data_IF_988147676493
#
_entry.id   IF_988147676493
#
_cell.length_a   1.000
_cell.length_b   1.000
_cell.length_c   1.000
_cell.angle_alpha   90.00
_cell.angle_beta   90.00
_cell.angle_gamma   90.00
#
_symmetry.space_group_name_H-M   'P 1'
#
loop_
_entity.id
_entity.type
_entity.pdbx_description
1 polymer ?
#
# COMPACT_ATOMS: atom_id res chain seq x y z
N UNK A 1 33.27 10.29 8.13
CA UNK A 1 33.02 9.65 7.12
C UNK A 1 32.17 8.36 7.87
N UNK A 2 32.74 7.82 8.63
CA UNK A 2 31.65 6.11 9.44
C UNK A 2 30.54 6.73 10.29
N UNK A 3 30.22 8.25 10.71
CA UNK A 3 29.52 8.33 11.44
C UNK A 3 28.61 8.75 10.38
N UNK A 4 28.73 9.54 9.49
CA UNK A 4 27.90 9.67 8.78
C UNK A 4 27.09 8.39 7.67
N UNK A 5 28.04 7.26 7.51
CA UNK A 5 27.61 6.17 6.81
C UNK A 5 26.63 4.96 7.87
N UNK A 6 26.98 5.15 8.83
CA UNK A 6 26.09 4.46 9.83
C UNK A 6 24.81 5.00 10.22
N UNK A 7 24.96 6.43 10.62
CA UNK A 7 23.63 6.90 9.99
C UNK A 7 23.36 6.78 8.42
N UNK A 8 23.41 7.08 7.87
CA UNK A 8 22.85 6.78 5.96
C UNK A 8 22.45 5.21 6.40
N UNK A 9 23.06 4.31 7.01
CA UNK A 9 22.38 3.06 6.46
C UNK A 9 21.63 2.84 7.68
N UNK A 10 21.41 3.20 8.99
CA UNK A 10 20.34 2.89 9.67
C UNK A 10 18.70 3.66 9.36
N UNK A 11 19.24 5.06 8.66
CA UNK A 11 17.93 5.87 8.12
C UNK A 11 17.52 5.16 6.62
N UNK A 12 18.19 4.28 5.61
CA UNK A 12 17.52 3.84 4.72
C UNK A 12 17.12 2.50 5.22
N UNK A 13 17.16 2.32 6.13
CA UNK A 13 16.38 0.72 6.78
C UNK A 13 15.17 1.31 7.36
N UNK A 14 15.37 2.50 8.12
CA UNK A 14 14.14 3.17 8.27
C UNK A 14 13.18 3.42 7.36
N UNK A 15 13.11 4.58 6.48
CA UNK A 15 12.59 4.91 5.30
C UNK A 15 11.92 3.43 4.58
N UNK A 16 12.58 2.67 4.28
CA UNK A 16 12.27 1.04 3.74
C UNK A 16 11.23 0.83 4.29
N UNK A 17 11.17 0.61 5.97
CA UNK A 17 10.13 0.36 7.06
C UNK A 17 9.09 0.86 7.19
N UNK A 18 9.12 2.50 6.90
CA UNK A 18 8.26 2.87 6.95
C UNK A 18 7.53 2.99 5.96
N UNK A 19 7.94 3.28 4.43
CA UNK A 19 7.57 3.33 3.38
C UNK A 19 6.53 2.00 3.24
N UNK A 20 6.88 0.69 3.73
CA UNK A 20 6.18 -0.67 3.68
C UNK A 20 4.91 -0.45 4.41
N UNK A 21 5.14 0.05 5.63
CA UNK A 21 4.46 0.24 6.61
C UNK A 21 3.01 0.86 5.97
N UNK A 22 3.51 1.79 5.38
CA UNK A 22 2.53 3.06 4.85
C UNK A 22 1.63 2.60 4.06
N UNK A 23 2.55 1.78 2.74
CA UNK A 23 1.50 1.21 2.07
C UNK A 23 0.56 -0.09 2.31
N UNK A 24 0.62 -0.42 3.65
CA UNK A 24 -0.16 -1.82 4.17
C UNK A 24 -1.03 -0.84 4.99
N UNK A 25 -0.78 0.40 5.52
CA UNK A 25 -2.00 0.59 6.04
C UNK A 25 -2.87 1.67 5.27
N UNK A 26 -2.16 2.02 4.03
CA UNK A 26 -3.34 2.81 3.07
C UNK A 26 -3.49 2.07 1.94
N UNK A 27 -4.00 0.79 2.07
CA UNK A 27 -4.66 -0.16 0.99
C UNK A 27 -5.81 0.20 0.66
N UNK A 28 -6.63 0.63 -0.47
CA UNK A 28 -7.38 1.22 -0.84
C UNK A 28 -8.13 2.08 -1.34
N UNK A 29 -6.68 3.43 -0.71
CA UNK A 29 -7.03 5.05 -0.67
C UNK A 29 -7.07 5.50 -1.87
N UNK A 30 -6.82 4.31 -2.79
CA UNK A 30 -7.10 5.19 -4.59
C UNK A 30 -8.13 4.95 -4.46
N UNK A 31 -9.23 4.65 -3.98
CA UNK A 31 -10.74 4.85 -4.33
C UNK A 31 -11.35 6.32 -3.72
N UNK A 32 -11.87 6.43 -4.13
CA UNK A 32 -12.16 8.03 -3.62
C UNK A 32 -13.20 8.34 -2.40
N UNK A 33 -14.34 6.92 -2.63
CA UNK A 33 -15.41 7.22 -1.99
C UNK A 33 -14.94 6.01 -0.95
N UNK A 34 -13.69 5.56 -0.42
CA UNK A 34 -13.71 4.54 0.52
C UNK A 34 -14.12 3.76 1.53
N UNK A 35 -14.63 5.24 2.29
CA UNK A 35 -15.64 4.87 3.12
C UNK A 35 -16.68 4.46 2.87
N UNK A 36 -17.34 5.03 2.31
CA UNK A 36 -18.92 4.56 1.72
C UNK A 36 -19.03 3.30 0.49
N UNK A 37 -17.71 2.57 0.23
CA UNK A 37 -17.34 1.22 -0.57
C UNK A 37 -17.06 -0.05 0.55
N UNK A 38 -18.34 -0.72 -0.26
CA UNK A 38 -18.52 -2.59 0.77
C UNK A 38 -18.08 -3.47 -0.38
N UNK A 39 -17.50 -4.60 0.39
CA UNK A 39 -18.06 -5.75 0.09
C UNK A 39 -19.26 -6.51 0.32
N UNK A 40 -19.99 -6.92 -0.36
CA UNK A 40 -20.95 -8.53 -0.15
C UNK A 40 -20.09 -9.47 0.61
N UNK A 41 -20.78 -9.92 1.63
CA UNK A 41 -20.34 -11.18 1.87
C UNK A 41 -21.62 -12.36 2.45
N UNK A 42 -21.79 -13.59 2.37
CA UNK A 42 -22.50 -14.68 3.07
C UNK A 42 -22.34 -14.44 4.63
N UNK A 43 -23.08 -14.53 5.12
CA UNK A 43 -22.90 -15.39 6.52
C UNK A 43 -23.88 -16.26 6.58
N UNK A 44 -22.82 -17.56 6.77
CA UNK A 44 -24.23 -18.99 7.21
C UNK A 44 -24.62 -18.64 8.39
N UNK A 45 -25.72 -19.93 8.78
CA UNK A 45 -26.37 -20.10 10.34
C UNK A 45 -25.44 -20.74 11.04
N UNK A 46 -24.05 -21.05 10.80
CA UNK A 46 -22.72 -21.85 11.99
C UNK A 46 -21.89 -20.19 12.13
N UNK A 47 -22.49 -18.96 11.81
CA UNK A 47 -21.60 -18.35 11.80
C UNK A 47 -20.51 -17.89 10.77
N UNK A 48 -20.31 -18.54 10.09
CA UNK A 48 -19.51 -18.78 8.79
C UNK A 48 -19.30 -17.70 7.93
N UNK A 49 -18.54 -17.00 7.65
CA UNK A 49 -18.44 -15.54 6.69
C UNK A 49 -17.70 -16.08 5.59
N UNK A 50 -18.19 -15.88 4.36
CA UNK A 50 -17.16 -16.06 3.51
C UNK A 50 -17.72 -14.95 2.01
N UNK A 51 -16.46 -14.18 1.70
CA UNK A 51 -16.44 -13.65 0.25
C UNK A 51 -16.73 -14.00 -0.70
N UNK A 52 -17.94 -14.62 -0.86
CA UNK A 52 -18.56 -14.93 -2.20
C UNK A 52 -19.95 -14.99 -2.28
N UNK A 53 -20.24 -14.53 -3.96
CA UNK A 53 -21.94 -14.63 -3.76
C UNK A 53 -22.32 -15.39 -5.18
N UNK A 54 -22.80 -16.05 -4.82
CA UNK A 54 -23.64 -16.98 -5.85
C UNK A 54 -24.88 -16.33 -6.91
N UNK A 55 -24.78 -16.64 -8.03
CA UNK A 55 -25.39 -16.01 -8.73
C UNK A 55 -27.10 -16.56 -8.76
N UNK A 56 -27.37 -17.67 -8.60
CA UNK A 56 -28.92 -18.15 -8.26
C UNK A 56 -29.87 -17.48 -6.92
N UNK A 57 -29.77 -16.33 -7.00
CA UNK A 57 -30.24 -14.78 -5.97
C UNK A 57 -31.63 -14.49 -6.68
N UNK A 58 -31.77 -15.40 -8.02
CA UNK A 58 -33.30 -15.01 -8.88
C UNK A 58 -33.94 -15.56 -8.23
N UNK A 59 -33.84 -16.85 -8.07
CA UNK A 59 -35.11 -18.01 -8.05
C UNK A 59 -35.80 -17.99 -6.38
N UNK A 60 -35.51 -17.32 -5.50
CA UNK A 60 -36.05 -17.02 -4.48
C UNK A 60 -37.18 -15.59 -4.75
N UNK A 61 -38.61 -16.24 -4.70
CA UNK A 61 -39.03 -14.43 -5.10
C UNK A 61 -39.30 -13.96 -3.69
N UNK A 62 -39.07 -14.12 -2.22
CA UNK A 62 -38.71 -13.82 -1.32
C UNK A 62 -37.36 -12.62 -1.15
N UNK A 63 -36.42 -12.99 -2.19
CA UNK A 63 -34.97 -12.58 -1.97
C UNK A 63 -34.82 -11.09 -2.22
N UNK A 64 -34.40 -10.56 -1.24
CA UNK A 64 -34.49 -9.07 -1.94
C UNK A 64 -33.01 -8.49 -1.53
N UNK A 65 -32.07 -8.53 -3.36
CA UNK A 65 -31.26 -8.21 -3.67
C UNK A 65 -30.72 -6.60 -3.28
N UNK A 66 -29.92 -6.71 -1.84
CA UNK A 66 -28.72 -5.51 -1.41
C UNK A 66 -28.67 -4.72 -2.71
N UNK A 67 -28.31 -5.72 -3.81
CA UNK A 67 -27.65 -4.51 -4.78
C UNK A 67 -28.91 -3.60 -5.27
N UNK A 68 -30.00 -4.13 -4.78
CA UNK A 68 -31.39 -3.03 -5.43
C UNK A 68 -31.70 -1.80 -4.79
N UNK A 69 -31.11 -1.91 -3.30
CA UNK A 69 -31.30 -1.28 -2.44
C UNK A 69 -31.11 0.37 -3.05
N UNK A 70 -31.99 1.17 -2.66
CA UNK A 70 -32.32 2.82 -2.94
C UNK A 70 -30.75 3.74 -2.63
N UNK A 71 -30.38 3.33 -2.06
CA UNK A 71 -28.97 3.86 -0.93
C UNK A 71 -27.70 3.57 -2.00
N UNK A 72 -28.12 2.53 -2.84
CA UNK A 72 -26.75 2.16 -3.61
C UNK A 72 -26.93 2.99 -4.82
N UNK A 73 -25.24 3.59 -4.74
CA UNK A 73 -25.13 4.44 -6.13
C UNK A 73 -24.70 3.62 -6.70
N UNK A 74 -23.71 2.90 -6.78
CA UNK A 74 -23.09 1.89 -7.75
C UNK A 74 -22.84 0.38 -7.28
N UNK A 75 -22.47 -0.06 -8.08
CA UNK A 75 -22.65 -1.60 -7.77
C UNK A 75 -21.45 -2.50 -9.07
N UNK A 76 -20.62 -3.10 -8.61
CA UNK A 76 -20.06 -4.15 -9.78
C UNK A 76 -19.50 -5.27 -9.22
N UNK A 77 -19.96 -6.19 -10.39
CA UNK A 77 -19.33 -7.49 -9.96
C UNK A 77 -18.40 -7.85 -10.70
N UNK A 78 -17.13 -9.19 -10.03
CA UNK A 78 -16.72 -9.36 -10.60
C UNK A 78 -16.19 -11.30 -10.48
N UNK A 79 -15.22 -11.69 -10.74
CA UNK A 79 -14.62 -13.29 -10.88
C UNK A 79 -13.22 -12.71 -11.18
N UNK A 80 -12.71 -13.91 -10.23
CA UNK A 80 -10.93 -13.51 -10.21
C UNK A 80 -10.23 -14.97 -10.81
N UNK A 81 -9.45 -14.78 -11.36
CA UNK A 81 -8.75 -16.16 -11.91
C UNK A 81 -7.22 -16.13 -11.89
N UNK A 82 -6.31 -16.63 -10.55
CA UNK A 82 -5.54 -16.50 -10.09
C UNK A 82 -4.61 -17.30 -11.40
N UNK A 83 -4.22 -18.51 -12.10
CA UNK A 83 -4.29 -19.20 -12.91
C UNK A 83 -4.95 -19.00 -14.23
N UNK A 84 -5.11 -18.21 -15.25
CA UNK A 84 -5.64 -17.81 -16.52
C UNK A 84 -4.74 -18.28 -17.36
N UNK A 85 -4.98 -18.15 -19.00
CA UNK A 85 -4.31 -18.38 -19.57
C UNK A 85 -4.29 -17.50 -20.75
N UNK A 86 -3.50 -16.80 -21.57
CA UNK A 86 -3.70 -16.15 -22.58
C UNK A 86 -2.70 -17.07 -23.75
N UNK A 87 -2.54 -16.27 -25.20
CA UNK A 87 -1.48 -17.09 -26.24
C UNK A 87 -1.39 -15.22 -26.69
N UNK A 88 -0.07 -15.29 -26.70
CA UNK A 88 -0.25 -13.79 -27.88
C UNK A 88 0.95 -14.67 -28.57
N UNK A 89 0.82 -14.44 -29.85
CA UNK A 89 1.09 -15.51 -31.42
C UNK A 89 1.42 -17.10 -30.85
N UNK A 90 2.30 -17.49 -30.61
CA UNK A 90 2.66 -18.64 -30.50
C UNK A 90 2.98 -18.77 -28.97
N UNK A 91 2.97 -18.13 -28.35
CA UNK A 91 3.54 -18.26 -26.79
C UNK A 91 2.44 -17.94 -25.91
N UNK A 92 2.23 -19.30 -24.82
CA UNK A 92 1.43 -18.78 -23.71
C UNK A 92 1.90 -18.33 -22.21
N UNK A 93 1.07 -17.32 -22.08
CA UNK A 93 1.21 -16.74 -20.45
C UNK A 93 0.03 -17.28 -19.66
N UNK A 94 0.62 -17.00 -18.42
CA UNK A 94 -0.06 -17.20 -17.11
C UNK A 94 -0.30 -15.94 -16.75
N UNK A 95 -1.41 -15.44 -16.25
CA UNK A 95 -1.56 -14.29 -15.88
C UNK A 95 -3.13 -14.25 -14.73
N UNK A 96 -2.80 -12.94 -14.05
CA UNK A 96 -4.44 -13.17 -13.20
C UNK A 96 -5.57 -12.53 -13.83
N UNK A 97 -6.48 -12.71 -14.22
CA UNK A 97 -7.69 -12.14 -14.47
C UNK A 97 -8.70 -11.74 -13.79
N UNK A 98 -9.21 -10.90 -13.84
CA UNK A 98 -10.60 -10.08 -13.56
C UNK A 98 -11.18 -10.21 -14.00
N UNK A 99 -12.77 -10.85 -13.99
CA UNK A 99 -14.52 -10.65 -15.41
C UNK A 99 -14.92 -9.90 -14.61
N UNK A 100 -14.70 -8.79 -15.50
CA UNK A 100 -16.60 -7.70 -14.47
C UNK A 100 -16.67 -7.05 -15.47
N UNK A 101 -17.71 -5.73 -15.12
CA UNK A 101 -18.56 -5.08 -15.81
C UNK A 101 -17.59 -3.12 -16.08
N UNK A 102 -18.23 -2.34 -16.71
CA UNK A 102 -17.63 -1.20 -16.95
C UNK A 102 -17.61 -0.65 -15.40
N UNK A 103 -18.61 -0.66 -14.72
CA UNK A 103 -18.63 -0.19 -13.42
C UNK A 103 -17.25 -0.31 -12.38
N UNK A 104 -16.47 -1.20 -12.56
CA UNK A 104 -15.83 -1.90 -11.57
C UNK A 104 -14.21 -1.15 -11.54
N UNK A 105 -13.74 -0.42 -12.84
CA UNK A 105 -13.25 0.65 -12.89
C UNK A 105 -13.52 2.23 -12.51
N UNK A 106 -15.07 2.00 -12.42
CA UNK A 106 -15.32 3.82 -11.73
C UNK A 106 -15.12 3.68 -10.14
N UNK A 107 -15.81 2.12 -9.63
CA UNK A 107 -15.34 2.03 -7.70
C UNK A 107 -14.18 1.95 -7.52
N UNK A 108 -12.93 1.30 -8.34
CA UNK A 108 -11.27 1.41 -8.36
C UNK A 108 -10.89 2.22 -9.38
N UNK A 109 -10.62 3.31 -9.39
CA UNK A 109 -10.47 4.06 -10.52
C UNK A 109 -8.52 3.96 -10.49
N UNK A 110 -8.61 2.77 -10.98
CA UNK A 110 -6.92 2.49 -11.53
C UNK A 110 -6.40 3.82 -12.30
N UNK A 111 -4.85 4.35 -12.41
CA UNK A 111 -4.42 5.54 -13.63
C UNK A 111 -4.38 5.04 -14.88
N UNK A 112 -5.23 5.52 -16.06
CA UNK A 112 -4.90 5.01 -17.08
C UNK A 112 -3.59 5.33 -17.48
N UNK A 113 -2.73 4.69 -18.21
CA UNK A 113 -1.16 5.04 -18.68
C UNK A 113 -1.71 5.03 -20.58
N UNK A 114 -2.59 4.55 -21.24
CA UNK A 114 -2.72 4.74 -22.77
C UNK A 114 -4.10 3.83 -23.07
N UNK A 115 -4.68 4.34 -23.77
CA UNK A 115 -5.75 3.81 -24.52
C UNK A 115 -7.04 4.16 -23.76
N UNK A 116 -8.53 3.52 -24.05
CA UNK A 116 -9.50 3.73 -22.78
C UNK A 116 -9.68 2.47 -21.74
N UNK A 117 -9.70 2.87 -20.84
CA UNK A 117 -9.86 2.41 -19.70
C UNK A 117 -11.34 1.95 -19.23
N UNK A 118 -12.31 1.62 -20.44
CA UNK A 118 -13.74 1.02 -20.53
C UNK A 118 -13.53 -0.33 -20.68
N UNK A 119 -14.38 -0.82 -20.82
CA UNK A 119 -14.96 -1.95 -21.26
C UNK A 119 -16.57 -1.77 -22.20
N UNK A 120 -16.45 -1.58 -23.22
CA UNK A 120 -17.44 -1.20 -24.23
C UNK A 120 -18.20 -2.16 -24.75
N UNK A 121 -17.33 -3.29 -25.59
CA UNK A 121 -17.85 -4.32 -26.22
C UNK A 121 -17.17 -6.37 -25.02
N UNK A 122 -17.41 -6.95 -25.70
CA UNK A 122 -17.61 -7.98 -25.05
C UNK A 122 -16.25 -8.46 -25.26
N UNK A 123 -15.54 -7.91 -26.63
CA UNK A 123 -14.12 -8.48 -26.53
C UNK A 123 -12.88 -7.51 -26.34
N UNK A 124 -13.42 -6.50 -25.77
CA UNK A 124 -12.35 -5.13 -25.00
C UNK A 124 -11.51 -6.49 -23.86
N UNK A 125 -10.10 -5.81 -23.61
CA UNK A 125 -9.68 -5.97 -22.45
C UNK A 125 -8.57 -4.85 -22.12
N UNK A 126 -8.20 -4.82 -20.99
CA UNK A 126 -7.50 -3.63 -20.34
C UNK A 126 -6.48 -4.77 -19.59
N UNK A 127 -5.56 -4.42 -19.68
CA UNK A 127 -4.01 -5.05 -19.28
C UNK A 127 -3.15 -4.14 -18.25
N UNK A 128 -2.94 -4.41 -17.22
CA UNK A 128 -1.69 -4.22 -16.83
C UNK A 128 -0.64 -3.22 -17.17
N UNK A 129 0.24 -2.09 -17.12
CA UNK A 129 1.73 -1.93 -17.30
C UNK A 129 2.94 -2.91 -17.37
N UNK A 130 2.49 -3.57 -16.10
CA UNK A 130 3.27 -5.18 -15.56
C UNK A 130 3.23 -5.98 -17.16
N UNK A 131 1.90 -6.35 -17.27
CA UNK A 131 1.92 -7.47 -18.33
C UNK A 131 2.06 -6.73 -19.64
N UNK A 132 1.58 -5.76 -20.17
CA UNK A 132 2.34 -4.98 -21.53
C UNK A 132 3.42 -4.77 -21.68
N UNK A 133 4.34 -4.50 -20.53
CA UNK A 133 6.02 -4.65 -20.57
C UNK A 133 6.66 -5.85 -21.01
N UNK A 134 5.77 -6.99 -20.22
CA UNK A 134 6.01 -8.65 -20.00
C UNK A 134 5.61 -9.03 -21.75
N UNK A 135 5.19 -8.88 -22.38
CA UNK A 135 4.14 -9.37 -23.63
C UNK A 135 4.82 -8.29 -24.68
N UNK A 136 4.99 -7.57 -24.51
CA UNK A 136 4.79 -6.50 -26.11
C UNK A 136 6.63 -5.51 -25.69
N UNK A 137 7.08 -5.68 -24.72
CA UNK A 137 8.18 -4.89 -24.66
C UNK A 137 9.15 -3.45 -24.80
N UNK A 138 7.69 -3.06 -24.61
CA UNK A 138 7.87 -1.72 -24.48
C UNK A 138 7.15 -0.99 -26.21
N UNK A 139 6.56 -2.07 -27.34
CA UNK A 139 5.80 -1.65 -27.81
C UNK A 139 4.14 -1.38 -27.70
N UNK A 140 3.86 -0.61 -28.38
CA UNK A 140 2.26 -0.65 -27.89
C UNK A 140 1.51 -1.45 -28.31
N UNK A 141 0.29 -1.83 -27.03
CA UNK A 141 -0.27 -3.03 -27.28
C UNK A 141 -1.70 -2.27 -27.87
N UNK A 142 -2.09 -1.20 -27.41
CA UNK A 142 -3.47 -1.14 -27.77
C UNK A 142 -3.44 -1.07 -29.32
N UNK A 143 -4.95 -1.94 -29.58
CA UNK A 143 -5.00 -2.33 -30.54
C UNK A 143 -5.25 -3.81 -30.82
N UNK A 144 -3.39 -4.03 -30.52
CA UNK A 144 -3.38 -5.46 -30.64
C UNK A 144 -4.35 -6.39 -29.60
N UNK A 145 -4.19 -7.83 -30.79
CA UNK A 145 -5.04 -9.09 -29.86
C UNK A 145 -4.68 -10.28 -29.68
N UNK A 146 -5.07 -10.60 -28.62
CA UNK A 146 -4.61 -11.61 -27.50
C UNK A 146 -6.11 -12.73 -27.46
N UNK A 147 -5.33 -14.38 -27.77
CA UNK A 147 -6.09 -15.32 -27.15
C UNK A 147 -6.51 -15.55 -25.96
N UNK A 148 -7.99 -15.49 -25.85
CA UNK A 148 -8.00 -16.04 -24.11
C UNK A 148 -8.36 -17.52 -23.69
N UNK A 149 -8.24 -17.77 -22.91
CA UNK A 149 -8.39 -19.17 -22.35
C UNK A 149 -9.53 -20.09 -22.40
N UNK A 150 -10.73 -19.53 -23.09
CA UNK A 150 -11.79 -19.30 -24.21
C UNK A 150 -11.91 -19.90 -25.46
N UNK A 151 -10.41 -19.61 -25.80
CA UNK A 151 -10.25 -19.62 -26.99
C UNK A 151 -11.07 -18.08 -28.04
N UNK A 152 -11.46 -17.63 -26.98
CA UNK A 152 -12.16 -15.96 -27.33
C UNK A 152 -10.74 -15.14 -27.82
N UNK A 153 -10.68 -14.47 -29.16
CA UNK A 153 -10.03 -13.56 -29.59
C UNK A 153 -10.72 -11.96 -29.03
N UNK A 154 -9.84 -11.36 -27.92
CA UNK A 154 -9.96 -10.08 -27.18
C UNK A 154 -9.20 -9.06 -27.89
N UNK A 155 -9.06 -7.94 -27.75
CA UNK A 155 -8.43 -6.77 -28.22
C UNK A 155 -8.51 -5.76 -26.95
N UNK A 156 -6.75 -5.35 -26.76
CA UNK A 156 -6.40 -4.47 -25.84
C UNK A 156 -7.04 -3.31 -26.54
N UNK A 157 -8.06 -2.65 -25.25
CA UNK A 157 -8.49 -1.37 -25.94
C UNK A 157 -7.92 -0.59 -24.97
N UNK A 158 -7.56 -0.75 -23.24
CA UNK A 158 -6.52 -0.10 -22.27
C UNK A 158 -5.29 -0.82 -21.84
N UNK A 159 -4.70 0.37 -21.12
CA UNK A 159 -3.22 -0.18 -20.58
C UNK A 159 -3.71 0.62 -18.93
N UNK A 160 -3.69 0.36 -17.87
CA UNK A 160 -3.72 0.86 -16.71
C UNK A 160 -2.39 0.80 -15.73
N UNK A 161 -1.79 1.95 -15.03
CA UNK A 161 -1.05 1.75 -14.45
C UNK A 161 -1.09 1.28 -12.61
N UNK A 162 -0.29 1.22 -12.29
CA UNK A 162 0.15 0.69 -10.71
C UNK A 162 -1.07 1.75 -9.58
N UNK A 163 -1.65 1.98 -8.89
CA UNK A 163 -2.54 2.85 -8.22
C UNK A 163 -1.51 3.46 -7.28
N UNK A 164 -1.79 4.47 -6.90
CA UNK A 164 -1.21 5.35 -6.13
C UNK A 164 -0.72 4.76 -4.43
N UNK A 165 -1.87 3.92 -3.83
CA UNK A 165 -1.63 3.18 -3.21
C UNK A 165 -1.80 1.78 -3.24
N UNK A 166 -1.54 0.97 -2.33
CA UNK A 166 -1.68 -0.40 -2.45
C UNK A 166 -3.03 -1.50 -2.73
N UNK A 167 -3.16 -1.90 -3.40
CA UNK A 167 -4.46 -2.81 -4.04
C UNK A 167 -5.14 -4.26 -3.16
N UNK A 168 -6.08 -4.29 -2.61
CA UNK A 168 -6.64 -5.38 -1.54
C UNK A 168 -6.96 -6.47 -3.32
N UNK A 169 -6.77 -6.24 -4.45
CA UNK A 169 -6.61 -7.44 -5.40
C UNK A 169 -4.98 -7.05 -6.31
N UNK A 170 -4.98 -7.93 -6.60
CA UNK A 170 -3.54 -8.41 -8.13
C UNK A 170 -4.15 -9.08 -8.74
N UNK A 171 -3.79 -8.29 -9.78
CA UNK A 171 -4.66 -8.72 -10.91
C UNK A 171 -3.24 -8.32 -12.55
N UNK A 172 -3.43 -8.92 -13.54
CA UNK A 172 -2.64 -8.72 -14.93
C UNK A 172 -3.76 -8.12 -15.79
N UNK A 173 -4.82 -8.55 -16.35
CA UNK A 173 -5.84 -8.74 -17.17
C UNK A 173 -7.26 -8.46 -16.70
N UNK A 174 -8.05 -7.37 -17.10
CA UNK A 174 -9.34 -7.41 -16.90
C UNK A 174 -9.98 -7.61 -17.92
N UNK A 175 -11.59 -8.22 -18.45
CA UNK A 175 -12.18 -8.72 -19.34
C UNK A 175 -13.39 -8.22 -19.31
N UNK A 176 -14.15 -8.08 -20.53
CA UNK A 176 -15.75 -7.99 -20.05
C UNK A 176 -16.78 -9.44 -19.59
N UNK A 177 -17.27 -9.00 -18.35
CA UNK A 177 -17.71 -10.04 -17.99
C UNK A 177 -18.91 -10.71 -19.25
N UNK A 178 -19.50 -9.84 -20.41
CA UNK A 178 -20.22 -10.51 -21.52
C UNK A 178 -19.46 -11.60 -22.75
N UNK A 179 -18.08 -11.81 -21.83
CA UNK A 179 -17.33 -12.77 -22.88
C UNK A 179 -17.67 -14.02 -22.14
N UNK A 180 -18.01 -14.23 -20.96
CA UNK A 180 -18.25 -15.44 -20.66
C UNK A 180 -19.93 -15.77 -20.39
N UNK A 181 -19.97 -16.90 -20.92
CA UNK A 181 -21.18 -17.61 -21.15
C UNK A 181 -21.70 -17.99 -20.00
N UNK A 182 -21.59 -18.34 -18.69
CA UNK A 182 -22.51 -18.68 -17.78
C UNK A 182 -21.32 -18.27 -16.45
N UNK A 183 -21.92 -17.81 -15.35
CA UNK A 183 -21.31 -17.11 -14.22
C UNK A 183 -21.86 -18.39 -13.24
N UNK A 184 -21.69 -20.02 -13.59
CA UNK A 184 -21.45 -20.89 -12.50
C UNK A 184 -20.57 -21.06 -11.49
N UNK A 185 -19.59 -19.75 -11.47
CA UNK A 185 -18.57 -19.68 -10.66
C UNK A 185 -18.90 -18.63 -9.54
N UNK A 186 -18.37 -18.73 -8.17
CA UNK A 186 -18.42 -17.98 -7.00
C UNK A 186 -18.28 -16.40 -7.68
N UNK A 187 -18.85 -15.45 -7.87
CA UNK A 187 -18.59 -13.86 -7.93
C UNK A 187 -18.91 -13.43 -6.75
N UNK A 188 -18.11 -11.90 -6.79
CA UNK A 188 -17.79 -10.75 -5.73
C UNK A 188 -18.73 -9.47 -6.18
N UNK A 189 -19.16 -9.07 -5.03
CA UNK A 189 -19.74 -7.67 -5.23
C UNK A 189 -18.99 -6.39 -4.74
N UNK A 190 -19.02 -5.48 -5.12
CA UNK A 190 -18.27 -4.45 -4.26
C UNK A 190 -19.61 -3.33 -4.62
N UNK A 191 -19.66 -2.76 -3.77
CA UNK A 191 -21.02 -1.70 -3.39
C UNK A 191 -20.53 -0.12 -2.88
N UNK A 192 -20.71 0.87 -3.40
CA UNK A 192 -20.68 1.94 -3.25
C UNK A 192 -22.23 2.69 -2.77
N UNK A 193 -22.53 3.16 -1.59
CA UNK A 193 -23.49 3.56 -0.83
C UNK A 193 -23.41 5.25 -1.06
N UNK A 194 -24.54 5.91 -1.15
CA UNK A 194 -24.77 7.01 -1.29
C UNK A 194 -23.89 7.67 0.35
N UNK A 195 -23.40 8.68 0.56
CA UNK A 195 -22.51 8.98 1.84
C UNK A 195 -23.84 9.61 2.94
N UNK A 196 -23.46 9.37 3.68
CA UNK A 196 -24.28 8.80 5.22
C UNK A 196 -25.46 7.89 5.58
N UNK A 197 -25.36 6.77 4.63
CA UNK A 197 -25.93 6.10 4.52
C UNK A 197 -25.53 4.40 5.84
N UNK A 198 -26.26 4.85 6.79
CA UNK A 198 -25.72 3.88 7.88
C UNK A 198 -25.89 2.11 7.51
N UNK A 199 -25.11 1.19 7.13
CA UNK A 199 -24.93 -0.02 6.46
C UNK A 199 -25.25 -0.98 7.64
N UNK A 200 -24.83 -0.58 9.20
CA UNK A 200 -25.47 -1.68 9.78
C UNK A 200 -27.06 -1.90 9.71
N UNK A 201 -27.88 -0.45 9.61
CA UNK A 201 -29.36 -0.69 9.20
C UNK A 201 -30.19 -1.76 8.07
N UNK A 202 -28.96 -1.33 7.01
CA UNK A 202 -29.23 -1.91 5.89
C UNK A 202 -28.48 -3.87 6.30
N UNK A 203 -27.81 -4.36 7.43
CA UNK A 203 -27.73 -5.33 7.41
C UNK A 203 -28.60 -5.91 8.22
N UNK A 204 -29.50 -5.12 9.17
CA UNK A 204 -30.39 -5.38 9.84
C UNK A 204 -31.57 -5.39 9.06
N UNK A 205 -31.71 -4.83 8.04
CA UNK A 205 -32.86 -5.19 6.80
C UNK A 205 -32.78 -6.81 6.00
N UNK A 206 -31.70 -7.10 6.00
CA UNK A 206 -31.14 -8.38 5.34
C UNK A 206 -30.67 -9.14 6.28
N UNK A 207 -31.36 -9.39 7.54
CA UNK A 207 -30.77 -10.52 8.47
C UNK A 207 -31.43 -11.31 8.85
N UNK A 208 -32.60 -11.52 7.57
CA UNK A 208 -32.98 -13.06 7.10
C UNK A 208 -32.19 -13.65 6.62
N UNK A 209 -32.42 -15.14 7.41
CA UNK A 209 -31.59 -16.16 6.80
C UNK A 209 -32.67 -17.07 5.64
N UNK A 210 -31.74 -16.56 4.49
CA UNK A 210 -32.64 -17.47 3.53
C UNK A 210 -31.69 -18.58 2.52
N UNK A 211 -32.46 -19.56 1.93
CA UNK A 211 -31.86 -20.68 1.44
C UNK A 211 -31.75 -19.84 -0.03
N UNK A 212 -30.38 -19.67 -0.02
CA UNK A 212 -29.77 -19.01 -1.69
C UNK A 212 -29.57 -20.26 -1.79
N UNK A 213 -29.22 -20.88 -3.18
CA UNK A 213 -28.71 -21.86 -3.70
C UNK A 213 -27.49 -21.57 -3.72
N UNK A 214 -26.64 -21.38 -2.93
CA UNK A 214 -25.12 -21.44 -2.54
C UNK A 214 -24.72 -22.55 -2.40
N UNK A 215 -23.21 -22.90 -2.33
CA UNK A 215 -22.71 -24.59 -2.70
C UNK A 215 -23.08 -25.76 -1.85
N UNK A 216 -24.11 -25.42 -0.95
CA UNK A 216 -24.21 -26.10 0.47
C UNK A 216 -25.26 -26.28 0.71
N UNK A 217 -26.55 -25.74 0.22
CA UNK A 217 -28.40 -25.21 0.73
C UNK A 217 -28.15 -24.89 1.97
N UNK A 218 -27.41 -24.81 2.40
CA UNK A 218 -27.72 -23.78 4.00
C UNK A 218 -28.05 -22.67 3.80
N UNK A 219 -28.93 -22.03 4.73
CA UNK A 219 -29.10 -20.89 5.03
C UNK A 219 -27.89 -19.64 4.92
N UNK A 220 -28.46 -18.79 4.55
CA UNK A 220 -27.14 -17.76 4.01
C UNK A 220 -27.87 -16.19 4.45
N UNK A 221 -27.53 -15.53 4.87
CA UNK A 221 -27.68 -13.76 5.16
C UNK A 221 -26.57 -12.93 3.98
N UNK A 222 -27.07 -11.88 3.91
CA UNK A 222 -25.84 -11.63 2.58
C UNK A 222 -25.80 -9.91 3.21
N UNK A 223 -24.60 -9.87 3.98
CA UNK A 223 -23.98 -8.51 4.88
C UNK A 223 -22.72 -7.60 3.76
N UNK A 224 -23.44 -6.30 4.55
CA UNK A 224 -22.28 -5.11 3.74
C UNK A 224 -21.15 -5.41 4.38
N UNK A 225 -19.88 -5.23 4.13
CA UNK A 225 -18.83 -4.97 4.86
C UNK A 225 -18.16 -3.57 4.39
N UNK A 226 -17.06 -2.95 5.45
CA UNK A 226 -16.43 -1.45 4.76
C UNK A 226 -15.03 -2.37 3.91
N UNK A 227 -15.10 -2.03 2.83
CA UNK A 227 -14.41 -2.74 2.04
C UNK A 227 -12.39 -1.63 2.82
N UNK A 228 -12.52 -0.95 3.67
CA UNK A 228 -11.32 -0.01 4.33
C UNK A 228 -10.80 -0.88 5.16
N UNK A 229 -11.54 -1.78 5.86
CA UNK A 229 -11.41 -2.55 7.08
C UNK A 229 -11.38 -4.43 6.46
N UNK A 230 -11.46 -4.42 5.18
CA UNK A 230 -11.31 -5.34 4.95
C UNK A 230 -9.89 -6.37 4.41
N UNK A 231 -8.87 -5.25 4.15
CA UNK A 231 -7.56 -6.20 4.12
C UNK A 231 -6.47 -7.03 5.41
N UNK A 232 -7.36 -6.27 6.17
CA UNK A 232 -6.67 -6.81 7.93
C UNK A 232 -7.84 -7.57 8.60
N UNK A 233 -9.16 -7.69 7.87
CA UNK A 233 -10.13 -8.88 8.66
C UNK A 233 -9.40 -10.23 8.36
N UNK A 234 -9.82 -10.88 9.32
CA UNK A 234 -9.72 -12.20 9.32
C UNK A 234 -10.98 -13.03 9.62
N UNK A 235 -11.45 -12.61 9.82
CA UNK A 235 -13.03 -13.31 10.12
C UNK A 235 -13.90 -13.58 8.41
N UNK A 236 -13.54 -12.90 7.85
CA UNK A 236 -14.55 -13.27 6.06
C UNK A 236 -13.09 -14.33 5.77
N UNK A 237 -13.89 -15.54 5.32
CA UNK A 237 -12.91 -16.43 4.84
C UNK A 237 -13.28 -16.15 3.03
N UNK A 238 -12.25 -16.49 2.82
CA UNK A 238 -12.14 -16.22 0.75
C UNK A 238 -12.13 -17.59 0.75
N UNK A 239 -13.22 -17.99 -0.09
CA UNK A 239 -13.26 -19.42 -0.44
C UNK A 239 -12.71 -19.32 -2.01
N UNK A 240 -11.46 -19.63 -2.00
CA UNK A 240 -10.24 -19.72 -3.32
C UNK A 240 -9.35 -20.70 -3.67
N UNK A 241 -9.30 -22.15 -2.41
CA UNK A 241 -8.59 -22.86 -2.17
C UNK A 241 -7.02 -22.16 -2.32
N UNK A 242 -7.07 -21.19 -1.63
CA UNK A 242 -5.34 -20.81 -2.37
C UNK A 242 -5.17 -20.04 -3.51
N UNK A 243 -6.01 -20.34 -4.76
CA UNK A 243 -5.70 -20.20 -5.50
C UNK A 243 -6.53 -18.18 -5.96
N UNK A 244 -6.58 -17.14 -4.80
CA UNK A 244 -7.06 -15.85 -4.75
C UNK A 244 -6.14 -14.94 -5.40
N UNK A 245 -6.94 -13.92 -6.03
CA UNK A 245 -6.29 -12.60 -6.53
C UNK A 245 -6.25 -11.53 -5.19
N UNK A 246 -7.08 -11.96 -4.24
CA UNK A 246 -6.76 -11.34 -2.76
C UNK A 246 -5.70 -11.27 -2.11
N UNK A 247 -5.54 -9.82 -2.08
CA UNK A 247 -4.13 -9.34 -1.05
C UNK A 247 -4.61 -9.29 0.68
N UNK A 248 -4.64 -9.99 1.22
CA UNK A 248 -4.23 -9.58 2.97
C UNK A 248 -3.62 -9.28 3.40
N UNK A 249 -3.35 -8.02 4.57
CA UNK A 249 -2.35 -7.82 5.41
C UNK A 249 -2.49 -8.59 7.05
N UNK A 250 -1.04 -8.69 7.30
CA UNK A 250 -1.55 -8.86 9.43
C UNK A 250 -1.06 -7.86 9.80
N UNK A 251 -1.91 -7.64 10.48
CA UNK A 251 -1.76 -6.06 11.88
C UNK A 251 -0.58 -6.51 12.48
N UNK A 252 -0.10 -8.20 12.85
CA UNK A 252 0.95 -8.52 14.18
C UNK A 252 2.39 -8.05 13.33
N UNK A 253 2.11 -8.31 11.94
CA UNK A 253 3.50 -8.15 11.03
C UNK A 253 3.92 -6.48 11.31
N UNK A 254 2.96 -5.47 11.15
CA UNK A 254 2.90 -4.23 11.14
C UNK A 254 3.54 -3.42 12.31
N UNK A 255 3.23 -4.15 13.45
CA UNK A 255 3.14 -3.56 14.66
C UNK A 255 4.60 -4.34 14.71
N UNK A 256 4.81 -5.39 14.71
CA UNK A 256 6.50 -6.10 15.07
C UNK A 256 7.48 -4.95 14.06
N UNK A 257 7.17 -4.15 12.88
CA UNK A 257 7.89 -3.56 11.84
C UNK A 257 7.97 -2.40 12.30
N UNK A 258 6.70 -2.02 13.23
CA UNK A 258 6.62 -0.94 13.44
C UNK A 258 7.84 -0.59 14.77
N UNK A 259 7.92 -1.89 15.94
CA UNK A 259 8.59 -1.55 17.06
C UNK A 259 9.78 -1.84 16.28
N UNK A 260 10.25 -2.63 15.59
CA UNK A 260 11.89 -2.71 14.67
C UNK A 260 12.24 -1.25 14.09
N UNK A 261 11.44 -0.83 13.28
CA UNK A 261 11.61 0.46 12.86
C UNK A 261 12.10 1.34 14.08
N UNK A 262 11.48 1.69 15.44
CA UNK A 262 11.79 2.46 16.46
C UNK A 262 13.33 1.98 16.77
N UNK A 263 13.32 0.92 17.31
CA UNK A 263 14.79 0.20 17.80
C UNK A 263 15.68 0.95 16.55
N UNK A 264 15.88 0.70 15.37
CA UNK A 264 16.65 0.97 14.67
C UNK A 264 17.04 2.18 14.53
N UNK A 265 16.10 3.14 14.55
CA UNK A 265 16.39 4.51 14.96
C UNK A 265 16.95 4.92 16.30
N UNK A 266 16.83 4.46 16.95
CA UNK A 266 17.23 4.88 18.74
C UNK A 266 18.40 4.25 18.82
N UNK A 267 18.74 2.96 17.87
CA UNK A 267 20.26 2.71 17.50
C UNK A 267 21.13 3.64 16.82
N UNK A 268 20.64 3.95 15.99
CA UNK A 268 21.07 4.99 14.90
C UNK A 268 21.62 6.45 15.46
N UNK A 269 20.15 6.98 16.21
CA UNK A 269 20.63 8.39 17.34
C UNK A 269 21.48 8.09 18.02
N UNK A 270 21.47 7.02 18.87
CA UNK A 270 22.60 7.09 20.28
C UNK A 270 24.05 6.71 19.16
N UNK A 271 24.25 5.62 18.48
CA UNK A 271 25.67 5.59 17.29
C UNK A 271 25.85 7.11 17.04
N UNK A 272 24.94 7.68 16.21
CA UNK A 272 25.36 9.19 15.76
C UNK A 272 25.63 10.26 17.26
N UNK A 273 24.61 10.08 17.98
CA UNK A 273 25.30 11.20 19.21
C UNK A 273 26.32 10.73 20.28
N UNK A 274 26.72 9.71 20.41
CA UNK A 274 28.12 9.06 20.87
C UNK A 274 29.22 9.26 19.95
N UNK A 275 29.69 9.33 18.95
CA UNK A 275 30.94 9.52 17.94
C UNK A 275 30.37 11.41 17.85
N UNK A 276 29.56 12.22 17.57
CA UNK A 276 29.39 13.30 17.67
C UNK A 276 29.80 14.26 19.02
N UNK A 277 29.53 13.23 19.79
CA UNK A 277 30.05 13.85 21.54
C UNK A 277 31.30 13.64 21.71
N UNK A 278 32.15 12.53 20.73
CA UNK A 278 33.58 12.19 21.00
C UNK A 278 34.19 13.49 20.32
N UNK A 279 33.88 13.63 18.89
CA UNK A 279 34.31 14.86 17.82
C UNK A 279 34.26 16.11 19.17
N UNK A 280 32.83 16.55 19.40
CA UNK A 280 32.88 17.82 20.73
C UNK A 280 33.54 18.01 21.43
N UNK A 281 33.99 16.99 22.08
CA UNK A 281 35.00 16.70 23.16
C UNK A 281 36.40 17.40 22.67
N UNK A 282 37.12 16.72 21.77
CA UNK A 282 37.62 17.19 21.04
C UNK A 282 38.16 19.00 20.78
N UNK A 283 37.05 19.37 20.31
CA UNK A 283 36.56 20.85 20.23
C UNK A 283 36.34 21.47 21.33
N UNK A 284 36.32 21.26 22.41
CA UNK A 284 35.76 22.22 23.54
C UNK A 284 36.65 23.22 23.66
N UNK A 285 38.14 23.01 23.57
CA UNK A 285 39.14 24.18 23.76
C UNK A 285 38.20 25.25 22.69
N UNK A 286 37.90 25.00 21.50
CA UNK A 286 37.59 26.18 20.19
C UNK A 286 35.98 26.62 21.15
N UNK A 287 35.12 25.29 21.69
CA UNK A 287 33.92 26.44 22.40
C UNK A 287 34.23 27.13 23.70
N UNK A 288 35.38 27.23 24.19
CA UNK A 288 35.59 27.75 25.78
C UNK A 288 36.61 29.38 24.91
N UNK A 289 37.13 29.18 23.99
CA UNK A 289 37.63 30.49 23.22
C UNK A 289 36.51 31.47 22.75
N UNK A 290 35.65 30.33 22.35
CA UNK A 290 34.18 31.51 21.89
C UNK A 290 33.53 31.92 23.06
N UNK A 291 33.67 31.36 23.74
CA UNK A 291 32.70 31.98 25.43
C UNK A 291 33.25 32.91 25.76
N UNK A 292 34.86 32.69 25.90
CA UNK A 292 35.59 34.34 26.37
C UNK A 292 35.40 35.24 25.80
N UNK A 293 35.49 35.22 24.34
CA UNK A 293 34.78 36.09 23.46
C UNK A 293 33.16 36.93 23.04
N UNK A 294 33.02 36.24 24.59
CA UNK A 294 31.37 36.55 24.17
C UNK A 294 30.24 35.91 23.23
N UNK A 295 30.83 34.61 23.20
CA UNK A 295 29.40 33.97 22.47
C UNK A 295 28.49 33.53 23.28
N UNK A 296 27.45 33.85 22.73
CA UNK A 296 26.17 33.31 23.49
C UNK A 296 25.89 31.90 23.68
N UNK A 297 24.47 31.47 24.14
CA UNK A 297 24.58 30.28 24.77
C UNK A 297 23.73 29.90 23.17
N UNK A 298 22.70 31.28 22.21
CA UNK A 298 22.54 30.97 21.11
C UNK A 298 23.02 30.49 19.95
N UNK A 299 24.31 31.09 19.85
CA UNK A 299 25.07 31.05 19.08
C UNK A 299 25.51 29.62 18.97
N UNK A 300 26.22 29.24 20.08
CA UNK A 300 26.77 27.92 20.17
C UNK A 300 25.57 26.51 19.68
N UNK A 301 24.47 26.97 20.35
CA UNK A 301 23.53 26.03 19.66
C UNK A 301 22.99 25.77 18.21
N UNK A 302 22.94 27.35 17.59
CA UNK A 302 23.04 27.17 16.35
C UNK A 302 24.26 26.73 15.66
N UNK A 303 25.34 27.05 15.93
CA UNK A 303 26.41 26.19 15.58
C UNK A 303 26.49 25.03 15.47
N UNK A 304 26.06 23.99 16.53
CA UNK A 304 26.20 22.45 16.84
C UNK A 304 24.86 22.08 15.82
N UNK A 305 23.55 22.86 15.53
CA UNK A 305 22.47 22.54 15.11
C UNK A 305 22.83 22.69 13.74
N UNK A 306 23.25 23.69 13.23
CA UNK A 306 23.21 23.63 11.98
C UNK A 306 24.32 22.68 11.68
N UNK A 307 25.63 22.18 12.31
CA UNK A 307 26.39 21.21 11.74
C UNK A 307 25.50 19.58 11.51
N UNK A 308 25.06 19.63 12.75
CA UNK A 308 24.10 18.35 12.98
C UNK A 308 23.42 18.43 11.86
N UNK A 309 22.64 19.70 11.14
CA UNK A 309 21.60 19.34 10.07
C UNK A 309 22.28 19.23 8.72
N UNK A 310 23.40 19.65 8.32
CA UNK A 310 24.45 19.25 7.48
C UNK A 310 24.58 17.79 7.36
N UNK A 311 25.23 17.23 8.37
CA UNK A 311 25.59 16.11 8.42
C UNK A 311 24.35 15.04 8.04
N UNK A 312 22.94 15.17 8.77
CA UNK A 312 21.94 15.00 8.64
C UNK A 312 21.51 15.09 7.28
N UNK A 313 21.62 15.84 6.44
CA UNK A 313 21.33 16.26 5.24
C UNK A 313 22.24 15.14 4.11
N UNK A 314 23.29 15.09 4.50
CA UNK A 314 24.67 14.19 3.82
C UNK A 314 23.90 12.78 4.00
N UNK A 315 23.62 12.44 5.20
CA UNK A 315 22.98 11.01 5.49
C UNK A 315 21.96 10.90 5.07
N UNK A 316 21.04 11.31 4.74
CA UNK A 316 19.44 11.27 4.13
C UNK A 316 20.01 11.18 2.60
N UNK A 317 20.81 12.39 2.06
CA UNK A 317 20.71 11.95 0.74
C UNK A 317 21.81 10.45 0.21
N UNK A 318 22.30 10.03 1.56
CA UNK A 318 23.46 8.66 0.65
C UNK A 318 21.92 7.13 0.97
N UNK A 319 21.23 7.79 1.98
CA UNK A 319 20.39 6.75 2.27
C UNK A 319 19.48 6.69 1.12
N UNK A 320 18.79 7.77 0.35
CA UNK A 320 18.05 8.06 -0.64
C UNK A 320 18.76 7.09 -1.72
N UNK A 321 20.44 7.39 -2.26
CA UNK A 321 21.01 6.61 -2.91
C UNK A 321 20.76 4.65 -2.57
N UNK A 322 20.84 4.84 -1.25
CA UNK A 322 20.61 2.95 -1.20
C UNK A 322 19.88 2.69 -1.38
N UNK A 323 18.66 2.99 -1.09
CA UNK A 323 16.96 2.60 -1.52
C UNK A 323 17.09 2.72 -2.84
N UNK A 324 17.61 3.89 -3.80
CA UNK A 324 17.62 3.68 -5.05
C UNK A 324 18.32 2.20 -5.90
N UNK A 325 19.12 2.01 -5.48
CA UNK A 325 20.10 1.09 -5.55
C UNK A 325 19.49 -0.54 -5.08
N UNK A 326 19.19 -0.64 -3.96
CA UNK A 326 18.34 -1.92 -3.43
C UNK A 326 16.64 -1.72 -4.25
N UNK A 327 16.03 -0.95 -4.20
CA UNK A 327 14.54 -0.70 -5.18
C UNK A 327 14.30 -2.04 -6.03
N UNK A 328 15.36 -2.39 -6.96
CA UNK A 328 15.04 -3.58 -7.96
C UNK A 328 15.15 -4.66 -7.05
N UNK A 329 16.01 -5.09 -6.52
CA UNK A 329 16.05 -6.25 -5.82
C UNK A 329 14.83 -6.36 -4.84
N UNK A 330 14.83 -5.50 -4.10
CA UNK A 330 13.34 -5.42 -2.91
C UNK A 330 12.23 -5.64 -4.14
N UNK A 331 11.94 -5.35 -5.03
CA UNK A 331 10.93 -5.85 -6.25
C UNK A 331 10.96 -6.78 -6.21
N UNK A 332 12.15 -7.81 -7.05
CA UNK A 332 12.15 -8.67 -7.28
C UNK A 332 12.55 -9.99 -6.13
N UNK A 333 13.26 -9.84 -4.92
CA UNK A 333 13.38 -10.82 -4.03
C UNK A 333 12.36 -11.19 -2.98
N UNK A 334 11.86 -9.86 -2.78
CA UNK A 334 10.94 -9.57 -1.58
C UNK A 334 9.80 -8.89 -2.26
N UNK A 335 9.21 -9.36 -3.32
CA UNK A 335 7.75 -9.08 -3.88
C UNK A 335 7.22 -7.64 -3.25
N UNK A 336 7.87 -7.25 -2.73
CA UNK A 336 7.53 -5.71 -2.33
C UNK A 336 7.61 -4.57 -3.74
N UNK A 337 6.35 -4.21 -3.39
CA UNK A 337 5.83 -3.69 -5.79
C UNK A 337 6.56 -1.94 -4.80
N UNK A 338 7.22 -1.42 -5.36
CA UNK A 338 7.68 -0.03 -5.50
C UNK A 338 6.62 0.85 -6.16
N UNK A 339 5.10 0.82 -5.02
CA UNK A 339 4.52 2.15 -5.14
C UNK A 339 5.46 3.79 -4.37
N UNK A 340 4.80 4.52 -5.82
CA UNK A 340 5.70 5.24 -5.65
C UNK A 340 4.79 6.51 -5.04
N UNK A 341 4.97 6.39 -3.88
CA UNK A 341 4.47 7.78 -2.44
C UNK A 341 5.58 8.52 -2.19
N UNK A 342 5.92 9.37 -3.51
CA UNK A 342 6.89 10.38 -3.35
C UNK A 342 6.45 11.54 -2.27
N UNK A 343 5.24 11.61 -1.90
CA UNK A 343 4.98 13.07 -1.36
C UNK A 343 4.96 12.20 0.36
N UNK A 344 4.92 11.40 0.85
CA UNK A 344 4.72 10.87 1.53
C UNK A 344 6.43 10.50 2.12
N UNK A 345 7.14 9.98 0.95
CA UNK A 345 8.71 10.29 1.05
C UNK A 345 9.15 11.31 0.95
N UNK A 346 8.75 12.36 0.80
CA UNK A 346 9.19 13.85 0.69
C UNK A 346 8.84 14.38 2.21
N UNK A 347 7.57 14.38 2.70
CA UNK A 347 6.96 14.66 3.85
C UNK A 347 8.19 13.91 5.04
N UNK A 348 8.04 13.01 5.01
CA UNK A 348 9.11 12.14 6.07
C UNK A 348 10.58 12.48 6.05
N UNK A 349 11.25 12.63 4.28
CA UNK A 349 12.43 13.15 4.51
C UNK A 349 12.62 14.89 5.27
N UNK A 350 11.97 15.25 5.13
CA UNK A 350 11.70 16.81 5.38
C UNK A 350 11.99 16.61 7.27
N UNK A 351 10.92 15.83 7.59
CA UNK A 351 11.05 15.83 9.03
C UNK A 351 11.60 14.92 9.72
N UNK A 352 12.35 14.18 9.09
CA UNK A 352 13.76 13.33 9.34
C UNK A 352 15.09 14.83 9.23
N UNK A 353 14.23 15.72 8.29
CA UNK A 353 15.74 17.00 8.35
C UNK A 353 15.95 17.66 9.49
N UNK A 354 14.54 17.90 9.70
CA UNK A 354 14.54 18.73 10.80
C UNK A 354 14.37 17.90 12.46
N UNK A 355 13.56 16.89 12.60
CA UNK A 355 14.09 16.72 13.89
C UNK A 355 15.16 15.76 14.43
N UNK A 356 15.69 15.34 13.55
CA UNK A 356 16.84 14.95 14.05
C UNK A 356 17.86 15.52 13.99
N UNK A 357 18.48 16.25 13.73
CA UNK A 357 19.35 17.72 14.09
C UNK A 357 18.74 17.93 15.66
N UNK A 358 17.66 18.32 15.68
CA UNK A 358 17.22 18.84 16.59
C UNK A 358 17.50 18.13 18.15
N UNK A 359 16.89 16.64 17.83
CA UNK A 359 17.27 15.70 19.19
C UNK A 359 18.78 15.30 19.13
N UNK A 360 19.43 15.68 18.33
CA UNK A 360 21.07 14.99 18.49
C UNK A 360 21.41 16.03 18.82
N UNK A 361 21.48 17.47 18.74
CA UNK A 361 21.82 18.80 19.10
C UNK A 361 21.79 19.02 20.49
N UNK A 362 20.77 18.57 20.90
CA UNK A 362 20.22 18.91 22.44
C UNK A 362 21.24 18.03 23.46
N UNK A 363 22.18 17.21 23.62
CA UNK A 363 22.37 16.21 24.65
C UNK A 363 24.09 17.13 24.37
N UNK A 364 24.73 17.38 23.05
CA UNK A 364 26.24 18.40 23.46
C UNK A 364 26.02 19.66 23.85
N UNK A 365 24.95 19.99 23.74
CA UNK A 365 24.30 21.31 24.14
C UNK A 365 24.59 21.41 25.62
N UNK A 366 23.71 20.39 25.97
CA UNK A 366 23.29 20.81 27.48
C UNK A 366 24.71 20.37 28.46
N UNK A 367 25.47 19.29 28.03
CA UNK A 367 27.02 18.70 28.10
C UNK A 367 27.78 20.34 27.89
N UNK A 368 27.78 20.72 27.45
CA UNK A 368 28.67 21.64 26.74
C UNK A 368 28.15 23.21 28.16
N UNK A 369 26.95 23.23 28.24
CA UNK A 369 26.43 24.51 29.07
C UNK A 369 27.00 23.97 30.45
N UNK A 370 26.99 22.49 31.35
CA UNK A 370 27.82 22.47 32.26
C UNK A 370 29.00 22.24 32.94
N UNK A 371 30.09 22.46 31.40
CA UNK A 371 31.29 22.82 31.71
C UNK A 371 32.01 23.51 31.84
N UNK A 372 32.52 24.27 33.28
CA UNK A 372 33.04 25.36 32.77
C UNK A 372 34.12 25.94 31.68
N UNK A 373 34.18 27.34 31.11
CA UNK A 373 35.84 27.97 30.14
C UNK A 373 37.19 27.20 31.08
N UNK A 374 36.87 27.41 32.19
CA UNK A 374 38.08 27.02 33.48
C UNK A 374 38.99 25.38 32.85
N UNK A 375 37.60 24.59 33.16
CA UNK A 375 37.73 23.43 32.67
C UNK A 375 38.33 22.87 30.97
N UNK A 376 37.52 23.72 30.53
CA UNK A 376 37.62 23.41 29.22
C UNK A 376 38.69 24.02 28.54
N UNK A 377 39.81 24.36 29.32
CA UNK A 377 40.82 24.82 28.83
C UNK A 377 42.22 24.07 29.31
N UNK A 378 41.97 23.90 30.62
CA UNK A 378 42.62 22.95 30.95
C UNK A 378 43.19 21.55 30.54
N UNK A 379 41.46 20.30 30.15
CA UNK A 379 41.70 19.43 29.87
C UNK A 379 42.33 18.22 28.48
N UNK A 380 43.49 19.56 28.78
CA UNK A 380 44.34 18.94 27.36
C UNK A 380 45.75 18.97 27.53
N UNK A 381 46.18 17.96 28.91
CA UNK A 381 47.42 17.47 28.87
C UNK A 381 47.42 15.80 28.99
#
# INVERSE_FOLDING_TARGET
>A
FINILGLALSLACVLIILRYIHQEVTVNHFCKDLENTYLLYCEYEDGTRTISSNEDRNNDPNFIDPLKDPSVLKSTRWINFSEDRITVGKQIYNVKTVVTDSAFLQILPYPSVSGISSLKSPNDAIITRRLAERLFKGDNPIGKTITYSTGDIITITGVIGEPPTKSFLDFDLIVSEQLQHSWSRSSYSLIQLMPGTDFKKLNVKNEKFMKLRCYMDTPTRLQFFPLKDFYFDKTIRIYDNGKSNFQRGNYNNILVLAVVTIALLIIGLFNFINIYTVMMLKRAREFGVKKVYGAGTKDVFAQIFTENFILTGMALCISWCIIEITGGMMEHVLRIPQISNTEFSAILSVGVLILLPLLTSIYPFIRYNYVSPSVSIRSVN
#
